data_IF_567981169037
#
_entry.id   IF_567981169037
#
_cell.length_a   1.000
_cell.length_b   1.000
_cell.length_c   1.000
_cell.angle_alpha   90.00
_cell.angle_beta   90.00
_cell.angle_gamma   90.00
#
_symmetry.space_group_name_H-M   'P 1'
#
loop_
_entity.id
_entity.type
_entity.pdbx_description
1 polymer ?
#
# COMPACT_ATOMS: atom_id res chain seq x y z
N UNK A 1 -9.99 16.52 -23.48
CA UNK A 1 -10.10 15.10 -23.08
C UNK A 1 -9.43 14.82 -21.76
N UNK A 2 -10.43 14.24 -20.91
CA UNK A 2 -9.45 13.36 -19.34
C UNK A 2 -8.67 12.60 -20.02
N UNK A 3 -7.65 13.36 -19.06
CA UNK A 3 -6.37 12.57 -18.92
C UNK A 3 -6.26 11.01 -18.47
N UNK A 4 -5.46 10.53 -19.07
CA UNK A 4 -5.70 9.23 -18.53
C UNK A 4 -5.12 9.00 -17.08
N UNK A 5 -5.72 8.33 -16.30
CA UNK A 5 -5.66 8.43 -14.88
C UNK A 5 -4.49 7.02 -14.37
N UNK A 6 -3.77 7.70 -14.33
CA UNK A 6 -2.07 6.49 -13.89
C UNK A 6 -1.64 5.96 -12.88
N UNK A 7 -3.20 6.34 -12.06
CA UNK A 7 -3.14 6.15 -10.43
C UNK A 7 -4.46 4.58 -10.00
N UNK A 8 -4.54 3.75 -9.73
CA UNK A 8 -5.86 3.30 -9.10
C UNK A 8 -5.25 3.34 -7.41
N UNK A 9 -6.06 3.84 -6.87
CA UNK A 9 -6.19 4.04 -5.54
C UNK A 9 -7.32 3.43 -4.67
N UNK A 10 -6.71 2.43 -3.76
CA UNK A 10 -8.08 1.79 -3.18
C UNK A 10 -7.39 2.02 -1.78
N UNK A 11 -8.51 2.02 -0.70
CA UNK A 11 -8.75 2.11 0.60
C UNK A 11 -8.42 3.29 1.36
N UNK A 12 -7.96 3.15 2.59
CA UNK A 12 -7.22 4.45 3.61
C UNK A 12 -8.49 5.48 4.10
N UNK A 13 -9.71 4.55 4.33
CA UNK A 13 -11.35 5.36 4.65
C UNK A 13 -11.85 6.05 3.35
N UNK A 14 -11.63 7.30 3.50
CA UNK A 14 -12.61 8.29 2.73
C UNK A 14 -11.27 9.24 1.96
N UNK A 15 -12.05 9.66 1.23
CA UNK A 15 -11.36 10.96 0.77
C UNK A 15 -11.42 12.62 1.61
N UNK A 16 -12.11 12.49 2.11
CA UNK A 16 -12.62 13.56 3.27
C UNK A 16 -12.01 13.07 4.77
N UNK A 17 -11.07 11.69 4.64
CA UNK A 17 -10.42 11.48 6.26
C UNK A 17 -8.84 11.13 6.16
N UNK A 18 -8.90 9.40 5.75
CA UNK A 18 -7.71 8.80 5.84
C UNK A 18 -6.64 9.13 4.50
N UNK A 19 -7.11 8.71 3.41
CA UNK A 19 -6.85 8.68 2.09
C UNK A 19 -7.06 9.98 1.70
N UNK A 20 -7.18 11.67 2.42
CA UNK A 20 -6.90 12.91 1.76
C UNK A 20 -5.60 12.97 2.03
N UNK A 21 -4.78 12.73 2.39
CA UNK A 21 -3.34 12.71 2.65
C UNK A 21 -2.45 12.51 1.40
N UNK A 22 -2.54 10.94 0.93
CA UNK A 22 -2.12 10.81 -0.35
C UNK A 22 -3.08 11.25 -1.43
N UNK A 23 -4.43 11.51 -2.16
CA UNK A 23 -4.91 11.78 -2.71
C UNK A 23 -5.04 13.67 -2.77
N UNK A 24 -4.62 14.10 -1.77
CA UNK A 24 -3.68 15.30 -1.52
C UNK A 24 -2.71 15.78 -2.66
N UNK A 25 -1.44 14.70 -2.19
CA UNK A 25 -0.63 14.69 -2.60
C UNK A 25 -0.10 14.40 -4.36
N UNK A 26 -1.03 13.29 -4.80
CA UNK A 26 -0.87 13.29 -6.12
C UNK A 26 -2.03 14.27 -7.27
N UNK A 27 -2.88 14.70 -6.67
CA UNK A 27 -3.59 15.96 -6.51
C UNK A 27 -3.19 17.13 -6.62
N UNK A 28 -2.00 17.45 -5.75
CA UNK A 28 -0.45 19.00 -5.53
C UNK A 28 0.32 18.29 -6.78
N UNK A 29 0.61 16.95 -7.28
CA UNK A 29 1.76 16.67 -8.16
C UNK A 29 0.60 16.53 -9.85
N UNK A 30 -0.53 17.00 -9.62
CA UNK A 30 -0.92 16.41 -11.18
C UNK A 30 -1.10 15.35 -11.79
N UNK A 31 -1.15 14.40 -10.53
CA UNK A 31 -1.40 12.47 -10.69
C UNK A 31 -2.59 12.29 -11.14
N UNK A 32 -3.45 12.14 -11.70
CA UNK A 32 -4.69 11.32 -12.60
C UNK A 32 -4.70 10.02 -11.30
N UNK A 33 -5.95 9.91 -10.52
CA UNK A 33 -6.02 8.98 -10.12
C UNK A 33 -7.34 8.39 -9.76
N UNK A 34 -7.85 7.42 -10.06
CA UNK A 34 -9.25 6.52 -9.67
C UNK A 34 -9.38 6.16 -7.88
N UNK A 35 -9.94 6.04 -7.34
CA UNK A 35 -10.10 6.08 -6.14
C UNK A 35 -11.27 5.20 -5.56
N UNK A 36 -11.38 4.11 -5.02
CA UNK A 36 -12.67 3.14 -4.01
C UNK A 36 -11.86 3.38 -2.72
N UNK A 37 -13.23 3.99 -1.85
CA UNK A 37 -13.25 3.24 -0.18
C UNK A 37 -13.20 2.45 -0.02
N UNK A 38 -12.52 2.04 1.13
CA UNK A 38 -11.96 1.12 2.17
C UNK A 38 -13.15 -0.09 2.17
N UNK A 39 -14.59 0.28 2.17
CA UNK A 39 -15.73 -0.08 2.51
C UNK A 39 -16.17 -0.82 1.29
N UNK A 40 -15.86 -0.28 0.35
CA UNK A 40 -16.07 -0.51 -1.11
C UNK A 40 -15.95 -2.05 -1.31
N UNK A 41 -16.60 -3.03 -2.66
CA UNK A 41 -16.19 -4.04 -2.93
C UNK A 41 -15.48 -3.30 -4.20
N UNK A 42 -14.63 -4.10 -4.85
CA UNK A 42 -13.17 -4.01 -5.52
C UNK A 42 -13.37 -3.92 -7.11
N UNK A 43 -13.96 -2.74 -7.95
CA UNK A 43 -14.68 -2.36 -9.06
C UNK A 43 -13.84 -2.75 -10.15
N UNK A 44 -13.53 -4.44 -10.75
CA UNK A 44 -12.73 -4.56 -11.80
C UNK A 44 -12.58 -4.11 -12.99
N UNK A 45 -13.52 -3.55 -13.48
CA UNK A 45 -13.72 -2.16 -14.60
C UNK A 45 -12.72 -1.33 -14.59
N UNK A 46 -11.96 -1.18 -13.39
CA UNK A 46 -11.16 0.01 -13.23
C UNK A 46 -9.39 -0.92 -13.62
N UNK A 47 -9.36 -1.77 -13.61
CA UNK A 47 -8.17 -2.68 -14.39
C UNK A 47 -8.30 -2.11 -15.40
N UNK A 48 -9.39 -2.70 -16.41
CA UNK A 48 -9.30 -2.02 -18.20
C UNK A 48 -8.68 -1.09 -18.52
N UNK A 49 -8.84 0.53 -17.56
CA UNK A 49 -8.04 1.25 -17.55
C UNK A 49 -6.44 1.22 -17.55
N UNK A 50 -6.07 -0.14 -17.29
CA UNK A 50 -4.30 0.18 -17.40
C UNK A 50 -3.84 0.96 -16.51
N UNK A 51 -4.08 0.96 -15.36
CA UNK A 51 -3.01 2.17 -14.16
C UNK A 51 -1.77 1.25 -14.05
N UNK A 52 -1.05 2.57 -14.37
CA UNK A 52 0.85 2.22 -13.73
C UNK A 52 1.02 1.77 -12.89
N UNK A 53 -0.27 2.27 -11.62
CA UNK A 53 0.54 2.06 -10.18
C UNK A 53 -0.98 1.69 -9.42
N UNK A 54 -1.00 0.73 -8.97
CA UNK A 54 -1.91 0.18 -7.94
C UNK A 54 -1.60 0.66 -6.67
N UNK A 55 -2.33 1.61 -5.46
CA UNK A 55 -2.06 1.43 -4.53
C UNK A 55 -3.05 0.70 -3.44
N UNK A 56 -2.85 -0.21 -2.90
CA UNK A 56 -3.69 -1.60 -1.31
C UNK A 56 -3.15 -0.16 -0.44
N UNK A 57 -4.07 0.87 0.29
CA UNK A 57 -3.83 1.01 1.82
C UNK A 57 -4.82 1.26 2.52
N UNK A 58 -4.37 -0.01 3.53
CA UNK A 58 -5.52 -0.44 4.39
C UNK A 58 -6.68 -0.65 3.83
N UNK A 59 -6.35 -1.17 2.80
CA UNK A 59 -7.66 -1.85 2.05
C UNK A 59 -7.71 -3.12 2.45
N UNK A 60 -8.88 -3.84 2.51
CA UNK A 60 -8.80 -5.12 3.20
C UNK A 60 -8.72 -6.41 1.65
N UNK A 61 -8.12 -7.53 1.73
CA UNK A 61 -8.57 -8.24 0.55
C UNK A 61 -9.75 -9.50 0.25
N UNK A 62 -10.52 -9.20 1.14
CA UNK A 62 -11.57 -9.49 1.06
C UNK A 62 -12.55 -9.18 0.26
N UNK A 63 -12.54 -7.74 0.27
CA UNK A 63 -13.55 -6.80 -0.77
C UNK A 63 -12.93 -7.40 -2.52
N UNK A 64 -11.99 -7.91 -2.34
CA UNK A 64 -11.76 -8.41 -4.04
C UNK A 64 -12.39 -10.02 -4.59
N UNK A 65 -13.12 -9.45 -5.48
CA UNK A 65 -14.30 -10.97 -5.92
C UNK A 65 -12.88 -11.81 -6.29
N UNK A 66 -13.41 -13.06 -6.67
CA UNK A 66 -12.53 -14.40 -6.92
C UNK A 66 -12.11 -13.93 -8.35
N UNK A 67 -10.64 -14.29 -8.54
CA UNK A 67 -9.36 -14.05 -9.54
C UNK A 67 -8.94 -12.28 -9.44
N UNK A 68 -9.46 -11.35 -9.16
CA UNK A 68 -9.14 -9.69 -9.15
C UNK A 68 -8.02 -9.93 -8.22
N UNK A 69 -7.74 -10.61 -7.30
CA UNK A 69 -5.97 -10.92 -7.00
C UNK A 69 -5.53 -11.16 -8.16
N UNK A 70 -5.43 -12.22 -8.73
CA UNK A 70 -4.67 -12.85 -9.39
C UNK A 70 -4.08 -12.02 -10.59
N UNK A 71 -5.21 -11.58 -10.95
CA UNK A 71 -5.20 -10.80 -12.09
C UNK A 71 -4.44 -9.83 -11.69
N UNK A 72 -3.88 -8.92 -10.66
CA UNK A 72 -3.48 -7.75 -9.64
C UNK A 72 -2.10 -7.83 -9.88
N UNK A 73 -1.61 -9.60 -9.47
CA UNK A 73 -0.20 -10.39 -9.37
C UNK A 73 0.17 -10.48 -10.61
N UNK A 74 -0.85 -10.91 -12.19
CA UNK A 74 -0.20 -10.64 -13.47
C UNK A 74 -0.07 -9.92 -14.24
N UNK A 75 -0.73 -8.63 -13.57
CA UNK A 75 -0.36 -7.42 -13.86
C UNK A 75 0.67 -6.79 -13.26
N UNK A 76 1.14 -7.10 -12.08
CA UNK A 76 2.57 -6.46 -11.53
C UNK A 76 3.91 -7.51 -11.99
N UNK A 77 3.46 -8.64 -12.35
CA UNK A 77 4.76 -8.92 -13.14
C UNK A 77 4.95 -9.22 -14.57
N UNK A 78 3.85 -8.18 -15.07
CA UNK A 78 3.93 -7.42 -16.74
C UNK A 78 4.17 -6.05 -16.35
N UNK A 79 4.50 -5.39 -15.11
CA UNK A 79 5.57 -4.45 -15.08
C UNK A 79 4.52 -3.24 -14.38
N UNK A 80 3.25 -3.34 -14.07
CA UNK A 80 2.47 -2.29 -13.57
C UNK A 80 2.90 -2.23 -12.03
N UNK A 81 2.90 -1.09 -11.33
CA UNK A 81 3.88 -1.07 -9.91
C UNK A 81 2.53 -1.04 -8.77
N UNK A 82 2.93 -1.96 -7.71
CA UNK A 82 1.85 -1.63 -6.48
C UNK A 82 2.88 -1.46 -5.32
N UNK A 83 1.93 -0.05 -4.63
CA UNK A 83 2.23 0.01 -3.62
C UNK A 83 1.18 -0.36 -2.95
N UNK A 84 1.84 -1.11 -1.41
CA UNK A 84 1.21 -1.51 -0.38
C UNK A 84 1.33 -1.14 0.91
N UNK A 85 0.13 -0.22 1.22
CA UNK A 85 0.72 0.24 2.67
C UNK A 85 -0.36 -0.26 3.87
N UNK A 86 0.29 -0.41 4.73
CA UNK A 86 -0.42 -1.17 6.20
C UNK A 86 -1.46 -0.24 6.74
N UNK A 87 -1.83 -1.25 7.57
CA UNK A 87 -3.66 -0.37 8.24
C UNK A 87 -3.87 -1.57 9.23
N UNK A 88 -4.95 -1.18 9.54
CA UNK A 88 -5.56 -2.53 10.15
C UNK A 88 -6.31 -3.43 9.52
N UNK A 89 -6.31 -3.44 8.53
CA UNK A 89 -6.61 -4.63 6.78
C UNK A 89 -5.80 -4.81 6.32
N UNK A 90 -4.58 -4.44 6.03
CA UNK A 90 -3.70 -4.62 5.06
C UNK A 90 -2.48 -5.87 5.77
N UNK A 91 -2.16 -6.22 4.85
CA UNK A 91 -1.45 -7.63 5.21
C UNK A 91 -2.41 -8.57 5.81
N UNK A 92 -2.23 -8.71 7.09
CA UNK A 92 -3.21 -9.47 7.69
C UNK A 92 -4.45 -8.83 8.61
N UNK A 93 -5.62 -8.87 7.86
CA UNK A 93 -6.66 -7.73 8.54
C UNK A 93 -7.59 -8.39 9.01
N UNK A 94 -8.78 -7.98 9.52
CA UNK A 94 -10.02 -8.84 10.16
C UNK A 94 -10.65 -8.82 9.10
N UNK A 95 -10.90 -8.33 7.59
CA UNK A 95 -11.57 -9.08 6.32
C UNK A 95 -10.19 -9.24 5.54
N UNK A 96 -9.67 -10.86 5.85
CA UNK A 96 -8.97 -11.63 4.64
C UNK A 96 -7.16 -11.39 5.47
N UNK A 97 -6.52 -11.74 4.18
CA UNK A 97 -5.26 -12.02 4.77
C UNK A 97 -4.22 -12.06 3.05
N UNK A 98 -3.36 -10.93 3.28
CA UNK A 98 -2.92 -10.89 1.71
C UNK A 98 -1.95 -12.28 1.40
N UNK A 99 -1.33 -12.65 3.03
CA UNK A 99 -0.27 -13.67 3.03
C UNK A 99 -0.74 -14.96 2.18
N UNK A 100 -2.47 -15.34 2.18
CA UNK A 100 -2.67 -16.46 1.74
C UNK A 100 -3.57 -16.19 0.53
N UNK A 101 -3.28 -14.93 -0.10
CA UNK A 101 -3.80 -15.14 -1.40
C UNK A 101 -3.06 -14.50 -2.41
N UNK A 102 -3.46 -14.60 -3.97
CA UNK A 102 -3.33 -14.86 -4.99
C UNK A 102 -1.88 -13.57 -5.27
N UNK A 103 -1.87 -12.43 -4.28
CA UNK A 103 -1.31 -11.24 -4.15
C UNK A 103 0.18 -11.91 -3.65
N UNK A 104 -0.14 -12.95 -2.95
CA UNK A 104 1.25 -13.06 -1.62
C UNK A 104 2.61 -12.89 -3.13
N UNK A 105 2.70 -13.67 -3.64
CA UNK A 105 3.78 -14.00 -4.71
C UNK A 105 4.69 -12.82 -4.92
N UNK A 106 3.82 -11.56 -5.25
CA UNK A 106 4.38 -10.78 -6.13
C UNK A 106 4.79 -9.28 -5.01
N UNK A 107 4.11 -9.50 -3.09
CA UNK A 107 4.54 -8.87 -2.37
C UNK A 107 6.16 -8.92 -2.18
N UNK A 108 6.76 -7.86 -1.51
CA UNK A 108 8.19 -7.77 -1.23
C UNK A 108 8.50 -8.27 0.07
N UNK A 109 7.32 -8.56 1.31
CA UNK A 109 7.26 -9.04 2.50
C UNK A 109 6.67 -10.37 2.30
N UNK A 110 6.78 -11.12 3.70
CA UNK A 110 6.32 -11.72 3.93
C UNK A 110 5.41 -11.97 4.98
N UNK A 111 4.17 -11.93 5.01
CA UNK A 111 2.54 -11.50 5.75
C UNK A 111 3.07 -12.30 7.12
N UNK A 112 2.41 -11.87 8.25
CA UNK A 112 2.16 -13.06 9.07
C UNK A 112 1.21 -13.97 9.33
N UNK A 113 1.32 -14.88 10.26
CA UNK A 113 0.11 -16.03 10.08
C UNK A 113 -0.65 -15.55 11.45
N UNK A 114 -0.59 -14.38 11.75
CA UNK A 114 -1.22 -13.46 12.94
C UNK A 114 -1.47 -12.28 12.95
N UNK A 115 -2.14 -11.78 13.70
CA UNK A 115 -2.42 -10.01 14.01
C UNK A 115 -0.86 -9.18 14.14
N UNK A 116 -1.01 -8.86 12.58
CA UNK A 116 0.59 -7.81 12.63
C UNK A 116 0.30 -6.65 12.94
N UNK A 117 -0.15 -6.25 13.70
CA UNK A 117 -0.49 -5.11 13.77
C UNK A 117 0.33 -4.50 15.25
N UNK A 118 0.73 -3.31 15.27
CA UNK A 118 1.70 -3.10 16.27
C UNK A 118 1.55 -1.66 16.55
N UNK A 119 1.00 -1.22 18.01
CA UNK A 119 0.89 0.17 18.20
C UNK A 119 1.71 0.28 19.12
N UNK A 120 2.34 1.49 19.39
CA UNK A 120 3.43 2.03 20.50
C UNK A 120 3.63 3.31 20.74
N UNK A 121 2.81 3.61 21.90
CA UNK A 121 2.60 5.15 22.53
C UNK A 121 3.33 5.55 22.54
N UNK A 122 4.56 5.67 22.99
CA UNK A 122 6.46 6.30 22.85
C UNK A 122 6.55 6.80 21.25
N UNK A 123 6.15 6.10 20.37
CA UNK A 123 6.56 6.22 18.98
C UNK A 123 6.92 5.75 18.61
N UNK A 124 7.84 5.26 16.93
CA UNK A 124 8.86 4.61 16.36
C UNK A 124 9.14 5.76 15.83
N UNK A 125 10.56 5.27 15.32
CA UNK A 125 11.40 6.71 14.55
C UNK A 125 11.34 5.95 13.11
N UNK A 126 11.39 6.40 11.82
CA UNK A 126 11.44 5.85 10.83
C UNK A 126 13.42 6.07 10.86
N UNK A 127 14.26 5.17 10.28
CA UNK A 127 15.28 5.05 9.95
C UNK A 127 16.07 4.80 8.65
N UNK A 128 16.76 5.02 8.08
CA UNK A 128 16.98 5.08 6.66
C UNK A 128 18.43 3.66 6.64
N UNK A 129 18.05 2.67 6.62
CA UNK A 129 18.32 1.34 6.26
C UNK A 129 19.58 1.10 4.81
N UNK A 130 18.69 1.82 3.99
CA UNK A 130 19.55 1.32 2.28
C UNK A 130 19.54 3.48 1.87
N UNK A 131 20.52 3.22 1.38
CA UNK A 131 20.32 4.96 0.15
C UNK A 131 19.05 4.11 -0.86
N UNK A 132 18.42 4.82 -1.18
CA UNK A 132 17.56 5.06 -2.36
C UNK A 132 16.97 6.55 -2.90
N UNK A 133 16.95 6.64 -4.41
CA UNK A 133 16.36 7.68 -4.54
C UNK A 133 15.54 8.45 -4.03
N UNK A 134 14.02 7.41 -3.82
CA UNK A 134 13.13 7.61 -2.96
C UNK A 134 13.43 8.53 -1.95
N UNK A 135 14.39 8.81 -1.21
CA UNK A 135 14.61 9.53 -0.20
C UNK A 135 15.38 10.24 -0.05
N UNK A 136 15.59 11.16 -1.59
CA UNK A 136 15.58 12.24 -1.75
C UNK A 136 15.19 13.46 -1.79
N UNK A 137 15.89 14.40 -0.62
CA UNK A 137 15.25 15.56 -0.54
C UNK A 137 14.22 15.14 0.74
N UNK A 138 14.08 14.60 1.55
CA UNK A 138 12.96 14.13 2.84
C UNK A 138 13.91 14.50 3.97
N UNK A 139 13.46 14.73 4.93
CA UNK A 139 14.07 15.63 6.19
C UNK A 139 14.60 14.55 7.32
N UNK A 140 15.62 13.40 6.67
CA UNK A 140 15.62 12.18 7.88
C UNK A 140 16.49 12.79 9.04
N UNK A 141 16.98 13.81 9.08
CA UNK A 141 17.36 14.75 10.28
C UNK A 141 16.41 14.71 11.16
N UNK A 142 15.41 15.13 10.81
CA UNK A 142 13.93 15.35 11.56
C UNK A 142 12.53 14.07 11.53
N UNK A 143 13.04 12.72 10.92
CA UNK A 143 12.19 12.20 10.58
C UNK A 143 10.63 11.89 11.22
N UNK A 144 9.10 11.96 10.58
CA UNK A 144 7.95 12.19 11.65
C UNK A 144 7.85 10.39 12.50
N UNK A 145 7.42 10.94 13.70
CA UNK A 145 7.18 9.81 14.75
C UNK A 145 6.14 9.11 14.71
N UNK A 146 5.64 7.95 14.18
CA UNK A 146 4.95 6.98 13.48
C UNK A 146 4.43 6.01 14.78
N UNK A 147 2.98 6.09 15.04
CA UNK A 147 2.39 5.46 16.55
C UNK A 147 2.15 4.11 16.40
N UNK A 148 1.75 3.48 14.80
CA UNK A 148 1.52 2.05 14.37
C UNK A 148 2.06 1.64 12.83
N UNK A 149 2.44 0.59 13.62
CA UNK A 149 2.86 -0.04 11.61
C UNK A 149 2.19 -1.70 12.22
N UNK A 150 2.50 -2.55 10.93
CA UNK A 150 2.27 -3.83 10.65
C UNK A 150 4.05 -4.63 10.45
N UNK A 151 3.94 -5.35 11.61
CA UNK A 151 4.86 -6.46 11.35
C UNK A 151 4.78 -7.68 10.28
N UNK A 152 5.94 -7.15 9.00
CA UNK A 152 6.02 -8.24 8.05
C UNK A 152 7.45 -8.52 8.16
N UNK A 153 8.14 -9.85 7.34
CA UNK A 153 9.41 -10.05 6.98
C UNK A 153 9.91 -9.97 5.46
N UNK A 154 10.55 -9.11 5.02
CA UNK A 154 11.42 -8.63 4.11
C UNK A 154 11.61 -10.59 3.29
N UNK A 155 11.52 -10.06 2.12
CA UNK A 155 11.43 -11.41 1.53
C UNK A 155 12.96 -11.68 0.75
N UNK A 156 13.87 -12.45 0.65
CA UNK A 156 14.82 -12.66 -0.20
C UNK A 156 14.54 -11.84 -1.11
N UNK A 157 16.13 -10.74 -1.55
CA UNK A 157 16.32 -10.19 -2.55
C UNK A 157 14.80 -8.68 -2.20
N UNK A 158 13.99 -8.28 -1.50
CA UNK A 158 13.54 -7.33 -1.25
C UNK A 158 14.43 -6.24 -0.89
N UNK A 159 14.77 -5.01 -1.19
CA UNK A 159 15.50 -3.95 -0.47
C UNK A 159 14.44 -3.08 0.58
N UNK A 160 15.00 -3.23 2.17
CA UNK A 160 14.66 -2.58 3.24
C UNK A 160 15.31 -1.10 2.85
N UNK A 161 14.54 -0.24 2.27
CA UNK A 161 15.15 1.26 2.66
C UNK A 161 14.66 2.04 4.02
N UNK A 162 13.68 1.96 4.22
CA UNK A 162 13.35 2.53 5.64
C UNK A 162 13.63 1.32 7.09
N UNK A 163 13.48 1.42 7.99
CA UNK A 163 13.27 0.22 9.33
C UNK A 163 12.37 1.57 10.41
N UNK A 164 12.06 0.72 11.53
CA UNK A 164 11.28 1.42 12.74
C UNK A 164 12.32 1.35 13.81
N UNK A 165 12.57 2.25 14.40
CA UNK A 165 13.06 1.98 15.99
C UNK A 165 12.31 2.31 17.23
N UNK A 166 12.47 1.77 17.98
CA UNK A 166 12.06 2.27 19.51
C UNK A 166 13.17 3.69 19.76
#
# INVERSE_FOLDING_TARGET
MAGRKEVLYCGDATLATGACYLGGVMTLAGIGFDYVEMEEPFPVDLLEKDPALIVLSDYPSGNFPPGALKEIAARVERGTSLLMVGGWESFHGLIGHYGTSDLAPVLPVECLSEDDRLNWCQGLIPEVVSPHPILKGLPWDAPPVVCGCNRVKARKGATVVLALRK
#
